data_IF_751807987830
#
_entry.id   IF_751807987830
#
_cell.length_a   1.000
_cell.length_b   1.000
_cell.length_c   1.000
_cell.angle_alpha   90.00
_cell.angle_beta   90.00
_cell.angle_gamma   90.00
#
_symmetry.space_group_name_H-M   'P 1'
#
loop_
_entity.id
_entity.type
_entity.pdbx_description
1 polymer ?
#
# COMPACT_ATOMS: atom_id res chain seq x y z
N UNK A 1 -12.71 19.43 4.65
CA UNK A 1 -12.13 18.02 5.69
C UNK A 1 -12.24 16.94 5.21
N UNK A 2 -13.02 16.15 4.66
CA UNK A 2 -12.64 14.97 4.16
C UNK A 2 -11.93 14.33 3.36
N UNK A 3 -11.88 15.27 2.25
CA UNK A 3 -11.10 15.32 1.31
C UNK A 3 -9.28 15.58 1.57
N UNK A 4 -9.16 15.99 2.63
CA UNK A 4 -7.91 16.09 3.24
C UNK A 4 -7.63 14.79 3.58
N UNK A 5 -8.10 14.30 4.86
CA UNK A 5 -7.89 13.11 5.81
C UNK A 5 -7.93 12.10 4.33
N UNK A 6 -8.21 11.91 2.99
CA UNK A 6 -8.52 10.69 2.27
C UNK A 6 -6.96 11.11 1.50
N UNK A 7 -6.43 12.15 0.81
CA UNK A 7 -5.39 12.50 0.85
C UNK A 7 -4.16 11.94 2.12
N UNK A 8 -4.56 11.96 2.76
CA UNK A 8 -3.49 12.02 4.34
C UNK A 8 -3.20 10.53 4.35
N UNK A 9 -3.99 9.71 4.12
CA UNK A 9 -4.55 8.41 4.64
C UNK A 9 -3.72 7.46 3.15
N UNK A 10 -4.15 8.23 2.02
CA UNK A 10 -3.33 7.68 0.30
C UNK A 10 -1.97 7.55 0.50
N UNK A 11 -1.20 8.99 1.11
CA UNK A 11 0.28 9.02 1.17
C UNK A 11 1.08 8.07 1.98
N UNK A 12 0.41 7.88 3.47
CA UNK A 12 0.12 7.22 4.43
C UNK A 12 0.77 5.62 3.86
N UNK A 13 -0.41 4.94 3.35
CA UNK A 13 -0.56 3.97 2.68
C UNK A 13 0.53 3.51 1.70
N UNK A 14 0.92 4.64 0.98
CA UNK A 14 1.82 4.82 -0.13
C UNK A 14 3.40 4.31 0.28
N UNK A 15 3.50 5.29 1.50
CA UNK A 15 4.75 5.22 2.59
C UNK A 15 4.77 3.65 2.94
N UNK A 16 3.89 3.02 3.38
CA UNK A 16 3.79 1.99 4.23
C UNK A 16 4.06 0.39 3.01
N UNK A 17 3.49 0.81 2.19
CA UNK A 17 3.98 -0.02 0.76
C UNK A 17 5.16 -0.02 0.32
N UNK A 18 6.12 1.10 -0.07
CA UNK A 18 6.96 1.45 -0.25
C UNK A 18 8.32 0.52 0.76
N UNK A 19 7.98 0.50 2.28
CA UNK A 19 8.28 0.17 3.07
C UNK A 19 8.61 -1.24 3.40
N UNK A 20 7.45 -1.88 2.78
CA UNK A 20 7.36 -3.36 2.06
C UNK A 20 8.17 -3.73 0.89
N UNK A 21 7.96 -2.80 0.07
CA UNK A 21 9.05 -3.08 -1.04
C UNK A 21 10.69 -3.49 -0.91
N UNK A 22 10.51 -2.54 0.41
CA UNK A 22 12.00 -2.82 1.02
C UNK A 22 12.48 -3.69 0.99
N UNK A 23 11.66 -4.36 2.11
CA UNK A 23 11.17 -5.79 3.06
C UNK A 23 11.56 -6.42 2.19
N UNK A 24 10.36 -6.88 0.90
CA UNK A 24 10.18 -7.51 -0.13
C UNK A 24 11.60 -7.43 -1.01
N UNK A 25 12.60 -6.92 -1.36
CA UNK A 25 13.60 -6.95 -2.07
C UNK A 25 14.89 -7.17 -0.93
N UNK A 26 14.67 -7.18 0.37
CA UNK A 26 16.11 -7.90 1.65
C UNK A 26 15.59 -9.27 1.74
N UNK A 27 14.61 -9.91 0.96
CA UNK A 27 14.18 -10.95 0.90
C UNK A 27 15.46 -12.24 0.62
N UNK A 28 16.38 -11.89 -0.03
CA UNK A 28 17.45 -12.62 -0.54
C UNK A 28 18.20 -13.64 0.05
N UNK A 29 18.12 -13.08 1.67
CA UNK A 29 19.00 -13.96 2.36
C UNK A 29 18.38 -14.43 3.53
N UNK A 30 17.40 -14.39 4.17
CA UNK A 30 16.90 -14.39 5.80
C UNK A 30 15.58 -14.99 5.96
N UNK A 31 15.05 -14.57 4.75
CA UNK A 31 13.13 -14.78 5.77
C UNK A 31 12.41 -16.08 4.20
N UNK A 32 11.99 -16.96 5.17
CA UNK A 32 11.22 -18.09 4.82
C UNK A 32 10.05 -17.72 3.82
N UNK A 33 9.67 -18.87 3.40
CA UNK A 33 8.63 -18.67 1.85
C UNK A 33 7.19 -17.86 2.22
N UNK A 34 6.93 -18.30 3.77
CA UNK A 34 5.92 -18.07 4.09
C UNK A 34 5.61 -16.26 4.24
N UNK A 35 6.85 -16.27 5.06
CA UNK A 35 7.20 -14.46 5.61
C UNK A 35 6.98 -13.92 4.28
N UNK A 36 7.69 -14.76 3.05
CA UNK A 36 7.81 -13.71 1.31
C UNK A 36 6.79 -13.53 1.31
N UNK A 37 5.30 -14.53 0.64
CA UNK A 37 4.37 -14.72 0.72
C UNK A 37 3.38 -13.74 1.34
N UNK A 38 3.51 -13.59 2.74
CA UNK A 38 2.88 -12.49 3.60
C UNK A 38 2.71 -11.21 3.64
N UNK A 39 4.29 -10.87 3.06
CA UNK A 39 4.47 -9.45 2.94
C UNK A 39 3.82 -9.12 1.12
N UNK A 40 4.54 -10.43 0.41
CA UNK A 40 3.53 -10.01 -1.07
C UNK A 40 2.15 -9.87 -1.25
N UNK A 41 1.44 -10.49 -0.27
CA UNK A 41 -0.01 -10.64 0.20
C UNK A 41 -0.22 -8.72 0.50
N UNK A 42 0.85 -8.61 1.83
CA UNK A 42 0.43 -7.33 2.15
C UNK A 42 0.04 -6.57 1.15
N UNK A 43 1.51 -6.22 0.39
CA UNK A 43 1.46 -5.10 -0.95
C UNK A 43 -0.05 -5.22 -2.14
N UNK A 44 -0.01 -6.48 -2.57
CA UNK A 44 -0.96 -6.47 -3.53
C UNK A 44 -2.53 -6.05 -1.94
N UNK A 45 -2.49 -5.97 -1.49
CA UNK A 45 -3.90 -5.60 -0.45
C UNK A 45 -3.98 -4.05 -0.70
N UNK A 46 -2.48 -3.27 -0.33
CA UNK A 46 -2.22 -2.14 -0.17
C UNK A 46 -2.80 -1.35 -1.59
N UNK A 47 -2.30 -2.25 -2.84
CA UNK A 47 -2.37 -1.35 -3.87
C UNK A 47 -4.40 -1.43 -4.81
N UNK A 48 -4.71 -2.45 -3.97
CA UNK A 48 -6.10 -2.16 -4.23
C UNK A 48 -6.52 -1.55 -3.56
N UNK A 49 -6.30 -0.95 -2.27
CA UNK A 49 -6.99 -0.24 -1.13
C UNK A 49 -6.47 1.17 -1.60
N UNK A 50 -5.44 1.91 -2.43
CA UNK A 50 -5.00 3.10 -2.58
C UNK A 50 -5.59 3.06 -4.24
N UNK A 51 -5.99 2.16 -5.09
CA UNK A 51 -6.32 2.09 -6.34
C UNK A 51 -8.13 2.77 -6.04
N UNK A 52 -8.58 2.18 -5.15
CA UNK A 52 -10.49 2.39 -4.44
C UNK A 52 -10.27 4.07 -4.23
N UNK A 53 -8.79 4.06 -2.95
CA UNK A 53 -9.43 5.90 -2.29
C UNK A 53 -9.15 6.92 -3.29
N UNK A 54 -8.26 6.24 -4.03
CA UNK A 54 -8.12 7.16 -5.53
C UNK A 54 -9.16 7.46 -6.61
N UNK A 55 -10.08 6.44 -6.71
CA UNK A 55 -11.04 6.22 -7.57
C UNK A 55 -12.33 6.64 -6.79
N UNK A 56 -12.55 7.00 -5.56
CA UNK A 56 -13.62 7.79 -4.88
C UNK A 56 -13.03 9.17 -4.58
N UNK A 57 -11.99 9.55 -5.07
CA UNK A 57 -11.26 11.27 -4.87
C UNK A 57 -11.70 11.89 -5.81
N UNK A 58 -11.35 10.72 -7.35
CA UNK A 58 -12.27 11.01 -8.26
C UNK A 58 -13.42 11.45 -8.75
N UNK A 59 -14.70 10.78 -8.44
CA UNK A 59 -15.75 10.87 -8.56
C UNK A 59 -16.05 11.94 -7.56
N UNK A 60 -15.75 12.40 -6.75
CA UNK A 60 -16.02 13.56 -5.69
C UNK A 60 -15.52 14.62 -6.34
N UNK A 61 -14.59 14.75 -6.98
CA UNK A 61 -14.29 16.26 -7.76
C UNK A 61 -14.94 16.44 -8.97
N UNK A 62 -15.97 15.74 -9.67
CA UNK A 62 -16.90 15.90 -10.54
C UNK A 62 -18.48 16.37 -9.81
#
# INVERSE_FOLDING_TARGET
MKSEEVKQLITDLERRKSGLKRIQNGFSRIHSEEYRDGVNKQIGILDQVVMRLNWVMRDESN
#
